data_IF_127772969139
#
_entry.id   IF_127772969139
#
_cell.length_a   1.000
_cell.length_b   1.000
_cell.length_c   1.000
_cell.angle_alpha   90.00
_cell.angle_beta   90.00
_cell.angle_gamma   90.00
#
_symmetry.space_group_name_H-M   'P 1'
#
loop_
_entity.id
_entity.type
_entity.pdbx_description
1 polymer ?
#
# COMPACT_ATOMS: atom_id res chain seq x y z
N UNK A 1 -24.79 19.96 -1.86
CA UNK A 1 -23.75 20.13 -1.04
C UNK A 1 -23.31 18.77 -1.07
N UNK A 2 -22.52 18.90 -0.43
CA UNK A 2 -21.03 17.78 0.00
C UNK A 2 -21.76 17.17 1.33
N UNK A 3 -21.92 15.31 0.92
CA UNK A 3 -22.13 14.88 1.60
C UNK A 3 -21.08 14.58 3.47
N UNK A 4 -22.21 14.40 4.24
CA UNK A 4 -21.47 14.72 5.56
C UNK A 4 -21.32 13.11 6.16
N UNK A 5 -19.52 12.77 6.59
CA UNK A 5 -19.05 11.48 7.24
C UNK A 5 -18.83 11.24 8.53
N UNK A 6 -19.14 10.85 9.34
CA UNK A 6 -18.47 10.70 10.47
C UNK A 6 -17.99 9.16 10.49
N UNK A 7 -16.51 9.25 11.47
CA UNK A 7 -16.15 7.71 11.46
C UNK A 7 -15.72 7.60 12.48
N UNK A 8 -16.51 6.78 13.24
CA UNK A 8 -16.30 6.43 14.74
C UNK A 8 -15.05 5.55 14.89
N UNK A 9 -14.40 5.83 15.86
CA UNK A 9 -13.17 4.86 15.87
C UNK A 9 -12.26 5.89 15.02
N UNK A 10 -12.29 7.15 14.22
CA UNK A 10 -11.74 7.63 13.38
C UNK A 10 -10.33 7.57 13.54
N UNK A 11 -9.98 7.65 14.55
CA UNK A 11 -8.37 7.99 15.10
C UNK A 11 -7.50 6.98 14.58
N UNK A 12 -8.05 5.65 14.76
CA UNK A 12 -7.11 4.32 14.52
C UNK A 12 -7.15 4.13 12.70
N UNK A 13 -6.14 3.26 12.42
CA UNK A 13 -5.56 3.38 11.35
C UNK A 13 -6.43 3.03 10.26
N UNK A 14 -7.46 2.43 10.59
CA UNK A 14 -8.13 1.92 8.92
C UNK A 14 -9.55 3.44 8.81
N UNK A 15 -9.44 3.98 10.30
CA UNK A 15 -10.11 5.10 10.45
C UNK A 15 -10.13 6.66 9.33
N UNK A 16 -8.67 6.72 9.78
CA UNK A 16 -7.61 7.42 9.28
C UNK A 16 -7.46 7.16 7.69
N UNK A 17 -7.50 5.84 7.38
CA UNK A 17 -7.19 5.67 6.26
C UNK A 17 -8.69 5.80 5.33
N UNK A 18 -9.72 5.86 5.14
CA UNK A 18 -10.82 6.13 5.38
C UNK A 18 -11.41 7.67 5.07
N UNK A 19 -10.60 8.40 6.28
CA UNK A 19 -10.55 9.73 6.14
C UNK A 19 -9.76 10.40 5.01
N UNK A 20 -8.78 9.78 4.71
CA UNK A 20 -8.07 10.31 3.26
C UNK A 20 -9.07 10.09 1.98
N UNK A 21 -9.86 8.94 2.29
CA UNK A 21 -10.33 8.46 1.09
C UNK A 21 -11.54 9.15 0.98
N UNK A 22 -12.38 9.73 1.79
CA UNK A 22 -13.63 9.81 1.94
C UNK A 22 -13.17 11.67 1.61
N UNK A 23 -12.43 12.11 2.27
CA UNK A 23 -11.97 13.24 1.31
C UNK A 23 -11.77 14.13 0.48
N UNK A 24 -10.87 12.60 -0.32
CA UNK A 24 -10.50 13.16 -1.59
C UNK A 24 -11.44 12.56 -2.41
N UNK A 25 -12.99 12.31 -2.07
CA UNK A 25 -14.30 12.44 -3.19
C UNK A 25 -15.13 13.13 -2.44
N UNK A 26 -14.57 14.45 -1.92
CA UNK A 26 -15.37 15.72 -1.74
C UNK A 26 -16.31 15.61 -0.36
N UNK A 27 -16.09 14.22 0.40
CA UNK A 27 -17.29 14.25 1.17
C UNK A 27 -16.54 15.07 2.53
N UNK A 28 -17.33 15.82 3.29
CA UNK A 28 -16.86 16.50 4.84
C UNK A 28 -16.96 15.28 6.10
N UNK A 29 -15.61 15.04 6.08
CA UNK A 29 -15.05 13.63 7.56
C UNK A 29 -15.11 14.41 8.76
N UNK A 30 -15.90 13.84 9.54
CA UNK A 30 -15.54 13.65 10.86
C UNK A 30 -14.97 12.83 11.59
N UNK A 31 -13.35 12.89 12.14
CA UNK A 31 -13.56 11.54 13.20
C UNK A 31 -14.10 11.78 14.62
N UNK A 32 -14.73 10.38 15.02
CA UNK A 32 -15.08 10.48 16.33
C UNK A 32 -14.53 9.62 17.48
N UNK A 33 -14.20 9.92 18.33
CA UNK A 33 -13.15 9.33 18.88
C UNK A 33 -14.14 9.05 21.02
N UNK A 34 -13.63 8.18 21.58
CA UNK A 34 -14.21 8.42 22.51
C UNK A 34 -14.62 9.55 23.58
N UNK A 35 -13.97 10.71 23.32
CA UNK A 35 -14.12 11.58 23.42
C UNK A 35 -14.97 12.47 23.32
N UNK A 36 -15.29 12.21 21.67
CA UNK A 36 -16.02 13.56 20.84
C UNK A 36 -17.69 13.08 21.48
N UNK A 37 -18.21 14.67 21.48
CA UNK A 37 -19.25 14.69 21.35
C UNK A 37 -19.87 14.90 20.20
N UNK A 38 -20.47 14.09 19.34
CA UNK A 38 -20.99 14.84 18.24
C UNK A 38 -22.67 14.28 17.63
N UNK A 39 -23.42 14.82 17.25
CA UNK A 39 -24.67 14.76 17.20
C UNK A 39 -24.82 14.17 15.63
N UNK A 40 -24.79 13.03 15.72
CA UNK A 40 -24.83 12.16 14.63
C UNK A 40 -26.39 12.32 13.78
N UNK A 41 -27.49 12.56 14.06
CA UNK A 41 -28.32 13.70 13.09
C UNK A 41 -27.68 14.24 11.88
N UNK A 42 -26.42 14.81 12.33
CA UNK A 42 -26.14 16.17 11.38
C UNK A 42 -25.38 15.03 10.09
N UNK A 43 -25.78 13.59 10.37
CA UNK A 43 -24.53 12.77 9.25
C UNK A 43 -25.69 12.21 8.15
N UNK A 44 -24.49 12.04 6.94
CA UNK A 44 -25.61 11.07 5.51
C UNK A 44 -24.90 9.98 5.84
N UNK A 45 -23.61 10.17 6.49
CA UNK A 45 -23.12 8.75 6.57
C UNK A 45 -22.50 8.23 8.01
N UNK A 46 -22.62 7.03 8.37
CA UNK A 46 -22.18 6.55 9.41
C UNK A 46 -21.44 5.47 9.17
N UNK A 47 -19.69 5.52 9.75
CA UNK A 47 -19.18 3.98 9.24
C UNK A 47 -18.45 3.92 10.63
N UNK A 48 -18.91 2.96 11.22
CA UNK A 48 -18.09 2.19 12.43
C UNK A 48 -16.92 1.44 12.24
N UNK A 49 -15.71 1.71 12.45
CA UNK A 49 -14.24 1.58 12.47
C UNK A 49 -13.33 1.46 13.74
N UNK A 50 -14.35 0.53 14.30
CA UNK A 50 -13.68 0.60 15.72
C UNK A 50 -13.21 -1.09 15.93
N UNK A 51 -12.20 -1.55 17.07
CA UNK A 51 -12.34 -3.34 17.16
C UNK A 51 -13.51 -3.81 17.01
N UNK A 52 -13.64 -5.20 16.83
CA UNK A 52 -14.40 -5.91 16.87
C UNK A 52 -15.04 -6.40 18.28
N UNK A 53 -14.44 -6.33 19.58
CA UNK A 53 -15.33 -7.02 20.18
C UNK A 53 -16.17 -5.91 21.00
N UNK A 54 -15.49 -4.54 20.30
CA UNK A 54 -16.96 -3.42 21.00
C UNK A 54 -17.77 -2.39 19.76
N UNK A 55 -17.79 -3.24 19.02
CA UNK A 55 -18.04 -2.73 17.63
C UNK A 55 -19.49 -2.79 17.95
N UNK A 56 -20.55 -3.73 18.71
CA UNK A 56 -21.71 -4.15 18.95
C UNK A 56 -22.40 -3.12 19.39
N UNK A 57 -21.57 -2.69 20.42
CA UNK A 57 -21.73 -1.49 21.72
C UNK A 57 -21.56 -0.20 21.21
N UNK A 58 -20.91 0.06 20.75
CA UNK A 58 -20.53 1.57 19.52
C UNK A 58 -21.77 1.39 18.74
N UNK A 59 -22.07 0.34 17.76
CA UNK A 59 -23.31 0.57 17.36
C UNK A 59 -24.97 0.95 18.20
N UNK A 60 -25.22 0.26 19.27
CA UNK A 60 -26.02 0.22 19.87
C UNK A 60 -26.00 1.51 20.45
N UNK A 61 -24.81 2.67 20.71
CA UNK A 61 -25.19 3.59 21.12
C UNK A 61 -24.85 4.70 20.00
N UNK A 62 -24.61 4.61 19.07
CA UNK A 62 -24.97 5.15 18.07
C UNK A 62 -25.91 5.64 16.84
N UNK A 63 -26.45 3.94 16.72
CA UNK A 63 -27.57 3.77 15.94
C UNK A 63 -28.77 4.60 15.85
N UNK A 64 -29.28 4.91 17.02
CA UNK A 64 -31.17 5.23 17.19
C UNK A 64 -30.62 6.73 17.24
N UNK A 65 -29.36 7.19 17.13
CA UNK A 65 -29.48 8.68 16.87
C UNK A 65 -29.62 9.63 15.56
N UNK A 66 -29.08 8.53 14.58
CA UNK A 66 -29.21 8.80 13.12
C UNK A 66 -30.37 9.72 12.85
N UNK A 67 -30.40 10.74 11.72
CA UNK A 67 -31.15 10.86 10.64
C UNK A 67 -32.00 9.90 10.04
N UNK A 68 -33.07 10.49 9.58
CA UNK A 68 -33.59 9.43 8.50
C UNK A 68 -33.24 9.18 7.18
N UNK A 69 -32.72 8.02 6.30
CA UNK A 69 -32.11 8.20 5.09
C UNK A 69 -30.43 8.32 5.14
N UNK A 70 -30.34 8.08 6.57
CA UNK A 70 -28.63 8.07 6.89
C UNK A 70 -28.24 7.03 6.35
N UNK A 71 -27.09 6.65 6.26
CA UNK A 71 -26.06 5.16 6.06
C UNK A 71 -25.33 4.88 7.05
N UNK A 72 -25.84 3.40 7.72
CA UNK A 72 -24.78 3.44 8.63
C UNK A 72 -24.11 2.04 8.23
N UNK A 73 -23.12 2.29 8.08
CA UNK A 73 -22.38 1.05 7.65
C UNK A 73 -21.00 0.68 8.92
N UNK A 74 -20.67 -0.65 9.41
CA UNK A 74 -19.68 -0.90 9.78
C UNK A 74 -18.43 -2.02 8.81
N UNK A 75 -17.25 -1.64 9.15
CA UNK A 75 -16.10 -2.40 8.10
C UNK A 75 -15.39 -3.78 9.06
N UNK A 76 -16.31 -4.48 10.09
CA UNK A 76 -15.27 -5.49 10.91
C UNK A 76 -14.94 -6.77 9.86
N UNK A 77 -14.26 -7.64 10.07
CA UNK A 77 -14.26 -8.88 9.51
C UNK A 77 -15.19 -9.90 9.71
N UNK A 78 -15.92 -9.56 10.70
CA UNK A 78 -17.52 -10.44 10.91
C UNK A 78 -18.81 -9.75 10.89
N UNK A 79 -19.67 -10.90 10.09
CA UNK A 79 -21.14 -9.74 9.58
C UNK A 79 -22.53 -10.11 10.53
N UNK A 80 -22.47 -11.15 10.67
CA UNK A 80 -23.57 -12.05 12.04
C UNK A 80 -23.88 -10.89 12.91
N UNK A 81 -23.16 -11.02 13.90
CA UNK A 81 -23.34 -9.83 15.49
C UNK A 81 -23.24 -8.33 14.66
N UNK A 82 -22.90 -7.67 13.87
CA UNK A 82 -22.50 -5.88 14.23
C UNK A 82 -23.93 -5.68 13.35
N UNK A 83 -24.73 -6.61 12.29
CA UNK A 83 -25.93 -6.68 11.50
C UNK A 83 -27.27 -6.90 12.53
N UNK A 84 -27.07 -8.13 13.25
CA UNK A 84 -27.82 -7.72 13.95
C UNK A 84 -27.96 -7.02 15.01
N UNK A 85 -27.15 -6.26 15.86
CA UNK A 85 -26.98 -5.14 16.59
C UNK A 85 -27.52 -3.49 15.47
N UNK A 86 -27.21 -3.69 14.52
CA UNK A 86 -27.63 -2.58 13.83
C UNK A 86 -28.97 -2.60 13.39
N UNK A 87 -29.80 -4.06 13.07
CA UNK A 87 -30.94 -4.38 12.77
C UNK A 87 -31.69 -3.77 14.62
N UNK A 88 -31.32 -4.12 15.50
CA UNK A 88 -32.16 -4.38 16.52
C UNK A 88 -31.71 -2.35 17.15
N UNK A 89 -31.16 -1.92 16.88
CA UNK A 89 -30.31 -0.51 17.29
C UNK A 89 -31.05 0.48 16.26
N UNK A 90 -31.03 0.13 15.05
CA UNK A 90 -30.96 1.74 14.11
C UNK A 90 -32.49 1.62 13.72
N UNK A 91 -33.00 3.03 13.56
CA UNK A 91 -34.80 3.67 13.03
C UNK A 91 -34.64 2.76 11.94
N UNK A 92 -36.38 2.62 11.85
CA UNK A 92 -36.57 1.64 10.21
C UNK A 92 -36.03 2.87 8.74
N UNK A 93 -36.20 3.71 9.04
CA UNK A 93 -35.72 5.34 8.07
C UNK A 93 -33.77 4.96 7.62
N UNK A 94 -33.31 4.55 8.41
CA UNK A 94 -32.13 4.64 8.52
C UNK A 94 -31.30 2.82 7.46
N UNK A 95 -30.64 3.10 6.00
CA UNK A 95 -29.93 2.38 5.48
C UNK A 95 -28.83 1.79 6.59
N UNK A 96 -28.83 0.48 6.05
CA UNK A 96 -27.87 -0.46 6.76
C UNK A 96 -27.01 -1.54 5.65
N UNK A 97 -25.56 -1.59 5.89
CA UNK A 97 -24.85 -1.66 5.39
C UNK A 97 -24.10 -2.68 6.38
N UNK A 98 -23.25 -3.72 5.74
CA UNK A 98 -21.79 -4.40 6.36
C UNK A 98 -20.93 -4.35 5.39
N UNK A 99 -19.56 -3.48 5.74
CA UNK A 99 -18.77 -3.61 4.60
C UNK A 99 -17.15 -4.04 5.31
N UNK A 100 -16.80 -5.03 4.25
CA UNK A 100 -15.32 -5.85 4.88
C UNK A 100 -14.53 -5.53 3.89
N UNK A 101 -13.36 -4.66 3.66
CA UNK A 101 -12.24 -4.55 3.41
C UNK A 101 -11.31 -5.41 3.43
N UNK A 102 -10.36 -6.23 2.38
CA UNK A 102 -9.92 -7.40 2.62
C UNK A 102 -8.88 -6.90 2.47
N UNK A 103 -8.41 -5.56 2.71
CA UNK A 103 -6.94 -5.30 3.04
C UNK A 103 -6.80 -4.53 4.34
N UNK A 104 -5.65 -3.96 4.58
CA UNK A 104 -4.93 -3.44 5.75
C UNK A 104 -4.76 -2.06 5.40
N UNK A 105 -4.06 -0.82 6.88
CA UNK A 105 -4.31 -0.07 6.22
C UNK A 105 -2.95 0.57 5.48
N UNK A 106 -2.01 -0.14 5.58
CA UNK A 106 -0.43 -0.55 4.69
C UNK A 106 -1.06 0.18 3.23
N UNK A 107 -2.27 -0.30 2.61
CA UNK A 107 -2.70 -0.40 1.12
C UNK A 107 -2.40 1.19 0.91
N UNK A 108 -1.80 1.53 -0.06
CA UNK A 108 -2.30 3.19 -1.08
C UNK A 108 -3.56 3.37 -0.74
N UNK A 109 -4.14 2.81 -1.69
CA UNK A 109 -5.48 2.86 -1.99
C UNK A 109 -6.11 1.69 -2.27
N UNK A 110 -7.59 1.79 -3.11
CA UNK A 110 -8.08 0.78 -2.91
C UNK A 110 -8.36 0.11 -4.75
N UNK A 111 -7.24 0.36 -5.27
CA UNK A 111 -7.50 -0.14 -6.77
C UNK A 111 -6.77 -1.64 -6.25
N UNK A 112 -7.43 -2.63 -7.41
CA UNK A 112 -7.31 -3.92 -7.43
C UNK A 112 -7.96 -4.76 -5.94
N UNK A 113 -7.96 -3.73 -4.77
CA UNK A 113 -8.26 -4.75 -3.72
C UNK A 113 -10.06 -5.19 -4.15
N UNK A 114 -10.31 -6.18 -2.81
CA UNK A 114 -11.21 -6.74 -3.07
C UNK A 114 -11.98 -6.53 -1.41
N UNK A 115 -13.54 -5.17 -1.59
CA UNK A 115 -14.14 -4.80 -0.73
C UNK A 115 -15.68 -5.77 -0.69
N UNK A 116 -15.42 -6.68 0.38
CA UNK A 116 -17.05 -7.23 0.37
C UNK A 116 -17.96 -6.54 0.94
N UNK A 117 -19.17 -6.00 0.13
CA UNK A 117 -20.66 -5.31 0.74
C UNK A 117 -22.06 -6.69 0.95
N UNK A 118 -22.08 -6.30 2.31
CA UNK A 118 -23.61 -7.32 2.78
C UNK A 118 -24.55 -6.49 3.13
N UNK A 119 -25.60 -6.23 1.89
CA UNK A 119 -26.75 -4.96 2.35
C UNK A 119 -27.41 -5.96 3.51
N UNK A 120 -27.74 -4.97 4.36
CA UNK A 120 -29.05 -5.46 5.79
C UNK A 120 -30.32 -5.04 5.74
N UNK A 121 -29.91 -3.71 5.33
CA UNK A 121 -31.59 -2.93 5.26
C UNK A 121 -31.29 -1.53 4.43
N UNK A 122 -32.01 -1.65 3.43
CA UNK A 122 -32.55 -0.34 1.90
C UNK A 122 -31.39 -1.33 1.02
N UNK A 123 -31.48 -0.53 -0.08
CA UNK A 123 -30.92 -0.80 -1.41
C UNK A 123 -29.95 0.15 -1.72
N UNK A 124 -30.13 1.54 -1.30
CA UNK A 124 -29.63 3.01 -1.75
C UNK A 124 -28.10 2.98 -1.32
N UNK A 125 -28.46 2.67 -0.07
CA UNK A 125 -26.97 2.43 0.85
C UNK A 125 -25.72 1.29 0.43
N UNK A 126 -26.14 0.30 0.28
CA UNK A 126 -25.52 -0.23 -0.58
C UNK A 126 -24.81 -0.39 -2.26
N UNK A 127 -25.74 0.37 -2.62
CA UNK A 127 -25.42 0.60 -4.26
C UNK A 127 -24.29 1.48 -4.07
N UNK A 128 -24.94 3.15 -2.89
CA UNK A 128 -23.62 4.16 -3.22
C UNK A 128 -22.51 3.45 -2.55
N UNK A 129 -22.36 2.73 -1.96
CA UNK A 129 -21.30 2.42 -1.05
C UNK A 129 -20.30 1.28 -2.42
N UNK A 130 -21.11 0.30 -2.90
CA UNK A 130 -20.39 -0.10 -3.92
C UNK A 130 -19.66 0.64 -5.15
N UNK A 131 -20.97 1.46 -5.63
CA UNK A 131 -20.21 2.38 -7.02
C UNK A 131 -19.06 3.36 -5.59
N UNK A 132 -19.18 3.82 -5.42
CA UNK A 132 -18.26 4.76 -4.57
C UNK A 132 -16.93 3.88 -4.39
N UNK A 133 -16.85 2.44 -3.97
CA UNK A 133 -15.40 1.68 -3.71
C UNK A 133 -15.07 1.18 -5.55
N UNK A 134 -16.09 0.73 -6.10
CA UNK A 134 -15.87 0.31 -7.22
C UNK A 134 -15.20 1.65 -8.52
N UNK A 135 -15.74 3.01 -8.16
CA UNK A 135 -15.46 4.35 -8.77
C UNK A 135 -13.72 3.75 -8.23
N UNK A 136 -13.37 3.70 -7.35
CA UNK A 136 -11.85 3.66 -6.68
C UNK A 136 -11.09 2.37 -7.51
N UNK A 137 -11.41 1.90 -7.92
CA UNK A 137 -10.82 0.75 -8.75
C UNK A 137 -10.65 -0.23 -7.93
N UNK A 138 -11.95 -0.68 -6.61
CA UNK A 138 -12.10 -1.87 -6.03
C UNK A 138 -12.45 -3.14 -6.67
N UNK A 139 -12.47 -4.17 -6.57
CA UNK A 139 -13.76 -5.10 -7.03
C UNK A 139 -14.64 -5.27 -5.57
N UNK A 140 -15.88 -5.36 -5.83
CA UNK A 140 -16.56 -4.94 -5.07
C UNK A 140 -17.48 -6.32 -5.01
N UNK A 141 -17.38 -7.00 -3.98
CA UNK A 141 -18.31 -8.34 -4.30
C UNK A 141 -19.60 -8.01 -2.81
N UNK A 142 -21.24 -9.11 -3.36
CA UNK A 142 -21.89 -8.60 -2.66
C UNK A 142 -22.10 -10.19 -1.91
N UNK A 143 -22.30 -10.09 -0.99
CA UNK A 143 -22.44 -11.46 -0.29
C UNK A 143 -23.55 -10.96 0.77
N UNK A 144 -24.41 -12.03 1.45
CA UNK A 144 -25.66 -12.38 2.52
C UNK A 144 -24.03 -12.98 3.80
N UNK A 145 -24.77 -12.27 4.90
CA UNK A 145 -23.54 -12.28 6.44
C UNK A 145 -23.45 -13.99 6.16
N UNK A 146 -24.39 -14.78 6.44
CA UNK A 146 -23.92 -16.19 6.39
C UNK A 146 -23.04 -16.47 5.27
N UNK A 147 -23.07 -16.36 4.04
CA UNK A 147 -21.98 -16.87 3.04
C UNK A 147 -20.48 -16.23 3.18
N UNK A 148 -20.43 -14.93 3.75
CA UNK A 148 -19.47 -14.29 4.53
C UNK A 148 -18.78 -14.90 5.39
N UNK A 149 -19.00 -14.59 6.30
CA UNK A 149 -18.60 -15.50 7.83
C UNK A 149 -18.26 -17.04 7.55
N UNK A 150 -19.05 -17.71 6.95
CA UNK A 150 -18.60 -19.06 6.33
C UNK A 150 -17.17 -19.22 5.25
N UNK A 151 -16.93 -18.10 4.31
CA UNK A 151 -16.02 -18.16 3.24
C UNK A 151 -15.02 -17.51 4.46
N UNK A 152 -14.89 -16.74 4.61
CA UNK A 152 -13.94 -16.02 5.99
C UNK A 152 -13.21 -16.35 7.05
N UNK A 153 -14.13 -17.44 7.93
CA UNK A 153 -13.80 -19.11 8.41
C UNK A 153 -12.62 -19.74 7.94
N UNK A 154 -12.91 -19.97 6.29
CA UNK A 154 -11.58 -20.37 6.05
C UNK A 154 -10.14 -19.78 5.33
N UNK A 155 -11.08 -18.24 4.77
CA UNK A 155 -9.52 -17.82 3.93
C UNK A 155 -9.19 -16.98 5.05
N UNK A 156 -9.66 -16.41 6.14
CA UNK A 156 -8.91 -15.45 7.34
C UNK A 156 -8.77 -16.47 8.47
N UNK A 157 -9.47 -17.27 8.52
CA UNK A 157 -9.25 -18.27 10.13
C UNK A 157 -8.56 -19.23 10.16
N UNK A 158 -8.34 -20.03 8.46
CA UNK A 158 -7.74 -21.21 8.59
C UNK A 158 -6.10 -20.24 8.15
N UNK A 159 -5.83 -19.32 7.25
CA UNK A 159 -4.88 -18.86 6.71
C UNK A 159 -4.40 -18.33 8.24
N UNK A 160 -4.74 -17.42 8.72
CA UNK A 160 -4.17 -16.82 9.48
C UNK A 160 -3.54 -17.93 10.92
N UNK A 161 -4.58 -18.85 11.50
CA UNK A 161 -4.27 -19.94 12.41
C UNK A 161 -3.35 -20.35 11.65
N UNK A 162 -3.05 -21.04 10.59
CA UNK A 162 -1.87 -22.11 10.16
C UNK A 162 -0.46 -21.28 9.87
N UNK A 163 -0.17 -19.05 10.19
CA UNK A 163 0.73 -18.27 10.28
C UNK A 163 1.22 -18.68 11.90
N UNK A 164 0.07 -18.28 12.83
CA UNK A 164 0.53 -18.12 13.82
C UNK A 164 0.88 -19.97 14.64
N UNK A 165 -0.23 -20.68 14.04
CA UNK A 165 0.53 -22.21 14.47
C UNK A 165 2.09 -22.67 14.07
N UNK A 166 2.16 -22.31 13.31
CA UNK A 166 3.45 -22.09 12.24
C UNK A 166 4.83 -21.55 13.45
N UNK A 167 4.33 -20.20 13.35
CA UNK A 167 5.29 -19.12 14.79
C UNK A 167 5.16 -19.99 16.09
N UNK A 168 4.43 -20.02 16.95
CA UNK A 168 4.07 -21.03 18.01
C UNK A 168 4.99 -22.09 17.72
N UNK A 169 5.18 -23.16 17.02
CA UNK A 169 5.74 -24.24 16.49
C UNK A 169 7.26 -24.09 16.63
N UNK A 170 7.64 -22.42 16.15
CA UNK A 170 8.98 -22.23 15.86
C UNK A 170 10.01 -21.81 17.12
N UNK A 171 8.34 -21.10 17.93
CA UNK A 171 9.08 -20.91 19.60
C UNK A 171 9.37 -22.00 20.41
N UNK A 172 8.01 -23.35 20.37
CA UNK A 172 8.68 -24.52 21.29
C UNK A 172 9.80 -25.55 20.80
N UNK A 173 9.92 -25.15 19.49
CA UNK A 173 11.63 -25.82 18.71
C UNK A 173 12.90 -24.60 19.46
N UNK A 174 12.55 -23.68 19.94
CA UNK A 174 13.31 -22.50 20.54
C UNK A 174 14.37 -22.29 19.19
N UNK A 175 13.55 -22.55 18.09
CA UNK A 175 14.71 -22.35 16.52
C UNK A 175 15.03 -20.78 16.01
N UNK A 176 15.80 -20.48 16.13
CA UNK A 176 16.66 -19.11 15.73
C UNK A 176 16.00 -18.80 14.36
N UNK A 177 14.96 -18.08 14.26
CA UNK A 177 14.83 -17.35 13.11
C UNK A 177 15.38 -16.58 12.13
N UNK A 178 16.14 -15.50 13.20
CA UNK A 178 17.45 -14.68 12.52
C UNK A 178 18.29 -15.46 11.28
N UNK A 179 19.28 -16.52 12.43
CA UNK A 179 20.14 -16.98 11.85
C UNK A 179 19.62 -18.15 10.65
N UNK A 180 18.76 -18.66 10.65
CA UNK A 180 18.01 -19.43 9.32
C UNK A 180 17.56 -18.25 8.26
N UNK A 181 17.85 -17.14 8.34
CA UNK A 181 17.37 -16.01 7.00
C UNK A 181 18.98 -16.28 6.25
N UNK A 182 20.17 -17.08 6.69
CA UNK A 182 21.18 -17.43 5.93
C UNK A 182 20.84 -18.65 5.14
N UNK A 183 20.36 -18.99 4.98
CA UNK A 183 20.11 -20.69 4.44
C UNK A 183 18.66 -20.56 4.07
N UNK A 184 17.89 -19.74 3.96
CA UNK A 184 16.11 -19.75 3.19
C UNK A 184 16.38 -19.94 1.60
N UNK A 185 15.63 -21.17 1.39
CA UNK A 185 14.88 -21.20 0.29
C UNK A 185 13.83 -20.03 -0.28
N UNK A 186 13.65 -19.74 -1.94
CA UNK A 186 12.44 -18.53 -2.21
C UNK A 186 11.36 -18.52 -0.82
N UNK A 187 11.16 -20.12 -0.76
CA UNK A 187 9.78 -20.41 -0.50
C UNK A 187 9.79 -20.52 0.90
N UNK A 188 10.52 -20.56 1.91
CA UNK A 188 10.54 -20.50 3.19
C UNK A 188 10.99 -18.98 3.67
N UNK A 189 11.37 -18.33 2.76
CA UNK A 189 11.46 -16.30 2.88
C UNK A 189 9.97 -16.70 2.61
N UNK A 190 9.39 -16.42 1.92
CA UNK A 190 8.06 -16.17 1.58
C UNK A 190 6.94 -16.23 2.94
N UNK A 191 7.40 -18.07 3.60
CA UNK A 191 6.50 -18.25 4.65
C UNK A 191 6.88 -17.83 5.35
N UNK A 192 8.25 -17.70 5.90
CA UNK A 192 8.82 -16.57 7.42
C UNK A 192 8.27 -15.51 7.15
N UNK A 193 8.26 -14.82 6.22
CA UNK A 193 7.29 -12.87 6.03
C UNK A 193 6.24 -13.26 6.72
N UNK A 194 5.88 -13.90 5.78
CA UNK A 194 4.21 -14.31 6.20
C UNK A 194 4.39 -14.50 7.56
N UNK A 195 4.38 -15.44 8.51
CA UNK A 195 4.67 -15.81 9.62
C UNK A 195 4.98 -14.65 10.65
N UNK A 196 5.95 -13.89 9.56
CA UNK A 196 6.32 -12.41 10.85
C UNK A 196 5.22 -11.37 10.32
N UNK A 197 4.64 -11.02 9.53
CA UNK A 197 3.59 -10.53 9.10
C UNK A 197 2.62 -10.65 10.13
N UNK A 198 1.79 -11.55 10.55
CA UNK A 198 1.03 -11.62 11.26
C UNK A 198 1.23 -11.60 12.73
N UNK A 199 2.27 -12.01 12.93
CA UNK A 199 2.79 -12.33 14.49
C UNK A 199 3.31 -10.74 14.84
N UNK A 200 3.19 -9.97 14.08
CA UNK A 200 3.72 -8.51 14.05
C UNK A 200 3.11 -7.50 14.15
N UNK A 201 1.37 -7.83 14.25
CA UNK A 201 -0.12 -7.23 14.54
C UNK A 201 -0.39 -7.45 15.34
N UNK A 202 -1.48 -6.84 15.46
CA UNK A 202 -2.63 -6.54 16.62
C UNK A 202 -2.89 -8.26 17.40
N UNK A 203 -2.49 -8.70 18.41
CA UNK A 203 -2.73 -9.93 19.12
C UNK A 203 -4.32 -10.33 19.28
N UNK A 204 -4.46 -8.85 19.56
CA UNK A 204 -6.14 -8.93 20.13
C UNK A 204 -7.29 -9.10 18.50
N UNK A 205 -6.72 -8.46 18.00
CA UNK A 205 -7.67 -8.10 16.51
C UNK A 205 -7.44 -10.04 15.87
N UNK A 206 -6.17 -10.64 16.08
CA UNK A 206 -6.46 -11.70 15.68
C UNK A 206 -7.27 -12.99 16.44
N UNK A 207 -7.07 -12.83 17.44
CA UNK A 207 -7.63 -13.46 19.22
C UNK A 207 -9.02 -13.38 18.37
N UNK A 208 -10.27 -12.48 18.23
CA UNK A 208 -11.45 -11.80 17.71
C UNK A 208 -11.86 -12.22 16.68
N UNK A 209 -11.07 -12.72 15.49
CA UNK A 209 -11.29 -13.23 14.04
C UNK A 209 -10.99 -14.99 14.31
N UNK A 210 -10.14 -15.28 15.02
CA UNK A 210 -10.15 -16.57 15.51
C UNK A 210 -11.39 -17.26 16.23
N UNK A 211 -11.29 -16.36 17.29
CA UNK A 211 -12.75 -16.68 18.22
C UNK A 211 -14.32 -16.65 17.70
N UNK A 212 -14.31 -16.11 16.28
CA UNK A 212 -15.46 -15.75 15.60
C UNK A 212 -15.52 -16.55 14.53
N UNK A 213 -14.48 -17.31 14.42
CA UNK A 213 -14.41 -18.41 12.77
C UNK A 213 -15.09 -19.98 13.31
N UNK A 214 -15.78 -20.26 12.35
CA UNK A 214 -15.95 -21.71 12.65
C UNK A 214 -15.43 -22.85 13.10
N UNK A 215 -15.50 -23.16 14.05
CA UNK A 215 -14.55 -24.18 14.98
C UNK A 215 -14.42 -25.30 14.08
N UNK A 216 -14.94 -25.77 13.65
CA UNK A 216 -15.16 -26.79 12.15
C UNK A 216 -13.99 -26.73 11.36
N UNK A 217 -13.13 -26.04 11.07
CA UNK A 217 -12.21 -25.49 10.63
C UNK A 217 -10.95 -25.55 10.79
N UNK A 218 -10.62 -25.24 12.48
CA UNK A 218 -9.61 -25.88 13.12
C UNK A 218 -9.44 -26.94 13.03
N UNK A 219 -10.28 -27.98 13.53
CA UNK A 219 -10.67 -29.11 13.93
C UNK A 219 -10.44 -29.96 12.85
N UNK A 220 -10.41 -29.95 11.64
CA UNK A 220 -10.25 -29.93 9.93
C UNK A 220 -8.74 -29.86 10.04
N UNK A 221 -8.44 -28.46 10.25
CA UNK A 221 -7.05 -28.48 9.91
C UNK A 221 -6.10 -29.43 11.06
N UNK A 222 -6.37 -29.52 12.23
CA UNK A 222 -5.71 -30.68 13.12
C UNK A 222 -5.40 -31.66 12.48
N UNK A 223 -7.10 -32.26 12.70
CA UNK A 223 -6.92 -33.98 12.24
C UNK A 223 -6.06 -34.34 10.84
N UNK A 224 -6.05 -33.56 9.84
CA UNK A 224 -5.01 -33.34 8.93
C UNK A 224 -3.46 -33.70 9.23
N UNK A 225 -2.94 -32.69 10.21
CA UNK A 225 -1.65 -32.20 10.75
C UNK A 225 -1.68 -33.90 11.29
N UNK A 226 -2.28 -34.01 12.23
CA UNK A 226 -2.46 -35.04 13.34
C UNK A 226 -2.17 -36.72 12.56
N UNK A 227 -3.07 -36.84 11.13
CA UNK A 227 -2.78 -37.69 10.00
C UNK A 227 -1.77 -37.94 9.19
N UNK A 228 -1.06 -36.51 8.83
CA UNK A 228 0.25 -36.50 8.27
C UNK A 228 1.16 -36.82 9.22
N UNK A 229 1.08 -36.93 10.27
CA UNK A 229 2.51 -37.12 11.10
C UNK A 229 2.20 -38.85 11.50
N UNK A 230 0.90 -39.31 12.08
CA UNK A 230 0.98 -40.76 11.96
C UNK A 230 1.65 -41.12 11.14
N UNK A 231 1.45 -41.01 9.24
CA UNK A 231 2.02 -41.18 8.07
C UNK A 231 3.45 -41.55 8.51
N UNK A 232 3.71 -40.44 8.76
CA UNK A 232 4.93 -39.95 8.47
C UNK A 232 6.07 -40.94 9.74
N UNK A 233 5.21 -41.13 10.76
CA UNK A 233 5.56 -41.97 12.43
C UNK A 233 5.73 -43.42 11.55
N UNK A 234 4.62 -43.91 10.64
CA UNK A 234 4.58 -45.07 9.83
C UNK A 234 5.23 -45.63 8.76
N UNK A 235 5.94 -44.26 8.29
CA UNK A 235 6.87 -44.22 7.30
C UNK A 235 6.16 -44.93 5.96
N UNK A 236 5.08 -44.93 5.75
CA UNK A 236 4.14 -45.22 4.99
C UNK A 236 3.79 -44.08 3.43
N UNK A 237 5.10 -44.12 2.83
CA UNK A 237 5.15 -43.33 1.62
C UNK A 237 3.90 -43.05 0.56
N UNK A 238 3.30 -44.89 0.44
CA UNK A 238 2.31 -44.42 -0.29
C UNK A 238 1.37 -43.73 -0.20
N UNK A 239 0.35 -43.77 1.21
CA UNK A 239 -0.14 -43.13 2.01
C UNK A 239 -0.08 -41.52 2.22
N UNK A 240 1.06 -41.12 2.33
CA UNK A 240 1.50 -39.93 2.55
C UNK A 240 1.80 -39.43 0.82
N UNK A 241 2.15 -39.90 -0.58
CA UNK A 241 1.62 -39.92 -1.65
C UNK A 241 0.35 -39.47 -2.27
N UNK A 242 -1.02 -40.47 -1.73
CA UNK A 242 -2.06 -40.62 -1.82
C UNK A 242 -2.66 -39.39 -1.34
N UNK A 243 -2.15 -38.85 -0.33
CA UNK A 243 -2.79 -37.36 0.32
C UNK A 243 -2.50 -36.60 -0.47
N UNK A 244 -1.10 -36.44 -0.38
CA UNK A 244 -1.06 -35.27 -1.23
C UNK A 244 -1.54 -34.97 -3.02
N UNK A 245 -1.90 -36.27 -3.49
CA UNK A 245 -2.31 -36.20 -4.79
C UNK A 245 -3.80 -36.37 -4.97
N UNK A 246 -4.51 -36.57 -3.53
CA UNK A 246 -6.03 -35.99 -3.32
C UNK A 246 -6.35 -34.86 -3.32
N UNK A 247 -5.48 -34.11 -2.53
CA UNK A 247 -5.12 -32.92 -1.84
C UNK A 247 -5.45 -31.92 -3.31
N UNK A 248 -3.67 -32.02 -3.72
CA UNK A 248 -3.89 -31.89 -5.31
C UNK A 248 -4.86 -31.44 -6.74
N UNK A 249 -5.64 -32.92 -6.26
CA UNK A 249 -6.75 -33.28 -7.46
C UNK A 249 -7.80 -31.60 -6.97
N UNK A 250 -8.11 -31.74 -5.47
CA UNK A 250 -9.41 -30.68 -4.76
C UNK A 250 -8.71 -29.68 -4.81
N UNK A 251 -7.39 -29.49 -4.62
CA UNK A 251 -7.33 -27.81 -4.76
C UNK A 251 -7.19 -27.55 -6.61
N UNK A 252 -7.45 -28.03 -7.32
CA UNK A 252 -7.58 -28.10 -8.97
C UNK A 252 -6.61 -26.73 -9.77
N UNK A 253 -6.23 -25.80 -8.91
CA UNK A 253 -5.21 -24.59 -9.34
C UNK A 253 -4.08 -24.72 -9.35
N UNK A 254 -3.53 -26.12 -9.13
CA UNK A 254 -1.82 -26.42 -8.18
C UNK A 254 -0.86 -25.94 -9.44
N UNK A 255 -0.81 -25.71 -10.70
CA UNK A 255 -0.14 -25.59 -12.13
C UNK A 255 -0.14 -24.11 -12.14
N UNK A 256 -1.16 -23.59 -12.18
CA UNK A 256 -1.41 -21.59 -12.15
C UNK A 256 -0.83 -21.35 -11.29
N UNK A 257 -0.92 -21.88 -9.82
CA UNK A 257 0.05 -21.63 -8.68
C UNK A 257 1.16 -21.57 -8.60
N UNK A 258 1.62 -22.77 -9.14
CA UNK A 258 2.94 -22.70 -9.30
C UNK A 258 3.28 -21.62 -9.90
N UNK A 259 2.85 -21.28 -11.20
CA UNK A 259 3.17 -19.99 -12.01
C UNK A 259 3.36 -18.73 -11.06
N UNK A 260 2.03 -18.54 -10.97
CA UNK A 260 1.97 -17.01 -9.94
C UNK A 260 3.13 -17.17 -8.68
N UNK A 261 3.09 -18.41 -7.86
CA UNK A 261 4.36 -18.22 -6.89
C UNK A 261 5.61 -17.77 -7.50
N UNK A 262 6.26 -18.41 -8.25
CA UNK A 262 7.28 -18.62 -9.57
C UNK A 262 7.20 -16.47 -9.55
N UNK A 263 6.23 -16.19 -10.51
CA UNK A 263 6.26 -14.68 -10.26
C UNK A 263 6.32 -13.97 -8.90
N UNK A 264 5.96 -14.26 -8.20
CA UNK A 264 6.26 -13.49 -6.69
C UNK A 264 7.77 -13.67 -6.36
N UNK A 265 8.43 -14.70 -6.68
CA UNK A 265 10.01 -15.26 -6.20
C UNK A 265 10.82 -14.42 -7.02
N UNK A 266 10.25 -14.48 -8.31
CA UNK A 266 11.24 -13.71 -9.32
C UNK A 266 11.02 -11.71 -9.33
N UNK A 267 9.90 -11.31 -8.68
CA UNK A 267 9.98 -9.97 -8.41
C UNK A 267 10.88 -9.73 -7.50
N UNK A 268 11.62 -10.29 -6.28
CA UNK A 268 12.27 -10.20 -5.42
C UNK A 268 13.83 -10.14 -6.11
N UNK A 269 14.10 -11.18 -7.06
CA UNK A 269 14.98 -11.21 -7.66
C UNK A 269 15.45 -10.32 -8.90
N UNK A 270 14.11 -9.81 -9.48
CA UNK A 270 14.61 -8.57 -10.09
C UNK A 270 14.79 -7.05 -9.02
N UNK A 271 14.09 -7.09 -8.00
CA UNK A 271 14.24 -5.75 -7.57
C UNK A 271 15.99 -5.73 -7.24
N UNK A 272 16.26 -6.73 -6.58
CA UNK A 272 17.68 -6.84 -6.59
C UNK A 272 19.10 -6.48 -7.90
N UNK A 273 18.52 -7.17 -9.20
CA UNK A 273 19.05 -7.04 -9.99
C UNK A 273 19.12 -5.92 -10.41
N UNK A 274 17.51 -4.95 -10.46
CA UNK A 274 17.62 -3.69 -10.61
C UNK A 274 18.28 -2.56 -10.00
N UNK A 275 18.59 -3.05 -8.14
CA UNK A 275 20.23 -2.36 -7.60
C UNK A 275 20.72 -2.21 -8.16
N UNK A 276 21.30 -3.36 -8.79
CA UNK A 276 22.65 -3.80 -9.66
C UNK A 276 22.91 -3.05 -10.52
N UNK A 277 21.73 -3.16 -11.49
CA UNK A 277 21.66 -2.43 -12.76
C UNK A 277 21.97 -0.76 -12.76
N UNK A 278 21.68 -0.34 -11.59
CA UNK A 278 21.24 0.99 -10.71
C UNK A 278 22.87 1.93 -10.53
N UNK A 279 23.77 0.98 -10.22
CA UNK A 279 25.11 1.49 -9.57
C UNK A 279 26.12 2.44 -10.83
N UNK A 280 26.57 3.22 -10.19
CA UNK A 280 26.70 4.47 -10.93
C UNK A 280 25.98 5.48 -10.72
N UNK A 281 24.37 5.21 -11.05
CA UNK A 281 23.53 6.14 -11.11
C UNK A 281 23.04 6.42 -9.86
N UNK A 282 22.49 8.26 -10.21
CA UNK A 282 21.75 8.44 -9.26
C UNK A 282 20.25 8.08 -9.35
N UNK A 283 19.82 7.64 -7.64
CA UNK A 283 18.87 6.52 -7.82
C UNK A 283 17.86 7.92 -6.61
N UNK A 284 16.81 7.28 -6.33
CA UNK A 284 15.70 7.90 -4.92
C UNK A 284 15.48 6.26 -4.08
N UNK A 285 15.82 5.99 -3.23
CA UNK A 285 15.44 5.18 -2.46
C UNK A 285 14.71 5.35 -1.49
N UNK A 286 13.28 4.83 -0.72
CA UNK A 286 12.32 4.88 -0.21
C UNK A 286 12.35 3.83 0.86
N UNK A 287 12.51 4.29 2.59
CA UNK A 287 12.62 3.40 3.56
C UNK A 287 10.92 2.72 3.61
N UNK A 288 10.52 1.43 3.35
CA UNK A 288 9.40 0.98 3.66
C UNK A 288 8.79 1.43 4.52
N UNK A 289 9.37 1.45 5.92
CA UNK A 289 8.71 1.55 7.15
C UNK A 289 8.62 3.01 7.97
N UNK A 290 9.56 3.82 7.25
CA UNK A 290 9.40 4.84 7.79
C UNK A 290 8.85 6.20 6.49
N UNK A 291 8.94 5.46 5.84
CA UNK A 291 8.78 6.80 4.29
C UNK A 291 10.04 7.04 3.97
N UNK A 292 10.99 7.74 4.82
CA UNK A 292 11.87 8.17 4.68
C UNK A 292 12.62 8.13 3.37
N UNK A 293 13.19 9.21 2.35
CA UNK A 293 14.02 8.91 0.77
C UNK A 293 15.45 9.43 0.72
N UNK A 294 16.40 8.17 0.65
CA UNK A 294 17.60 8.74 0.31
C UNK A 294 17.71 8.72 -1.19
N UNK A 295 18.14 9.58 -1.60
CA UNK A 295 18.44 10.22 -3.02
C UNK A 295 19.90 10.31 -3.45
N UNK A 296 20.76 9.93 -3.97
CA UNK A 296 22.36 9.49 -4.19
C UNK A 296 22.58 8.99 -5.63
N UNK A 297 23.79 8.74 -5.59
CA UNK A 297 24.65 7.76 -6.20
C UNK A 297 24.64 6.03 -5.57
N UNK A 298 24.22 5.37 -6.32
CA UNK A 298 24.32 3.50 -5.70
C UNK A 298 26.04 3.15 -6.33
N UNK A 299 26.80 3.26 -5.01
CA UNK A 299 27.82 2.78 -5.13
C UNK A 299 28.00 0.96 -5.08
N UNK A 300 26.98 0.41 -4.56
CA UNK A 300 26.77 -1.08 -4.44
C UNK A 300 25.61 -1.85 -4.56
N UNK A 301 25.09 -3.11 -4.34
CA UNK A 301 24.72 -3.71 -4.27
C UNK A 301 24.54 -4.68 -4.04
N UNK A 302 23.76 -5.62 -2.60
CA UNK A 302 23.50 -6.60 -2.42
C UNK A 302 22.54 -7.30 -2.23
N UNK A 303 22.04 -8.80 -1.47
CA UNK A 303 20.49 -9.35 -0.66
C UNK A 303 20.91 -8.68 0.19
N UNK A 304 22.22 -8.30 0.99
CA UNK A 304 21.57 -7.87 2.59
C UNK A 304 22.03 -5.88 2.54
N UNK A 305 22.68 -5.61 1.82
CA UNK A 305 23.11 -3.76 1.52
C UNK A 305 23.02 -3.28 0.31
N UNK A 306 22.94 -1.81 0.49
CA UNK A 306 22.90 -1.04 -0.50
C UNK A 306 23.46 -0.03 -0.19
N UNK A 307 24.80 0.14 -0.77
CA UNK A 307 25.42 1.73 -0.30
C UNK A 307 25.11 2.51 -0.98
N UNK A 308 24.56 4.41 -0.67
CA UNK A 308 24.16 5.28 -1.39
C UNK A 308 25.15 6.38 -0.85
N UNK A 309 25.76 7.00 -1.86
CA UNK A 309 26.63 8.34 -1.76
C UNK A 309 25.49 9.50 -1.98
N UNK A 310 24.82 10.24 -1.07
CA UNK A 310 24.35 11.27 -0.99
C UNK A 310 25.42 12.28 -0.36
N UNK A 311 25.52 13.00 -1.04
CA UNK A 311 26.75 14.46 -1.34
C UNK A 311 28.11 13.84 -1.49
N UNK A 312 28.35 14.41 0.05
CA UNK A 312 29.79 13.73 0.35
C UNK A 312 29.53 12.29 1.62
N UNK A 313 28.88 12.21 1.77
CA UNK A 313 28.43 10.94 2.66
C UNK A 313 27.87 9.91 2.04
N UNK A 314 28.45 8.66 2.80
CA UNK A 314 28.28 7.38 2.49
C UNK A 314 27.20 6.83 3.39
N UNK A 315 25.74 6.18 2.87
CA UNK A 315 24.69 6.19 3.66
C UNK A 315 24.59 4.24 3.14
N UNK A 316 25.18 3.16 4.68
CA UNK A 316 24.62 1.92 4.14
C UNK A 316 23.17 1.78 4.52
N UNK A 317 22.40 1.10 3.64
CA UNK A 317 20.83 0.71 3.80
C UNK A 317 20.54 -0.46 3.77
N UNK A 318 19.06 -0.95 4.38
CA UNK A 318 19.64 -3.04 4.26
C UNK A 318 18.64 -2.61 3.43
N UNK A 319 19.11 -3.65 2.41
CA UNK A 319 18.18 -3.84 0.70
C UNK A 319 16.88 -4.42 1.42
N UNK A 320 16.56 -4.97 2.51
CA UNK A 320 14.70 -5.46 2.28
C UNK A 320 14.32 -4.17 3.61
N UNK A 321 14.96 -3.19 3.77
CA UNK A 321 14.20 -2.17 3.79
C UNK A 321 13.86 -0.40 3.01
N UNK A 322 14.26 -1.20 1.89
CA UNK A 322 14.01 0.15 0.86
C UNK A 322 13.74 -0.43 -0.63
N UNK A 323 12.53 0.38 -0.87
CA UNK A 323 12.14 -0.03 -2.17
C UNK A 323 13.01 1.48 -3.08
N UNK A 324 13.17 0.68 -4.51
CA UNK A 324 13.16 1.69 -5.72
C UNK A 324 12.29 2.79 -6.22
N UNK A 325 12.64 3.71 -6.37
CA UNK A 325 11.90 4.87 -6.56
C UNK A 325 11.81 4.95 -8.31
N UNK A 326 10.58 5.45 -8.62
CA UNK A 326 10.27 5.33 -9.92
C UNK A 326 11.02 6.48 -10.63
N UNK A 327 11.31 6.87 -11.35
CA UNK A 327 12.60 7.94 -12.22
C UNK A 327 11.18 9.21 -12.10
N UNK A 328 9.71 8.84 -12.14
CA UNK A 328 8.85 9.76 -11.94
C UNK A 328 8.66 10.20 -10.62
N UNK A 329 8.55 9.37 -9.82
CA UNK A 329 8.40 9.71 -8.00
C UNK A 329 9.71 10.42 -7.88
N UNK A 330 11.02 9.65 -7.63
CA UNK A 330 12.04 10.65 -7.78
C UNK A 330 11.99 12.69 -8.07
N UNK A 331 11.71 12.27 -9.51
CA UNK A 331 11.40 13.74 -10.10
C UNK A 331 10.39 14.59 -9.49
N UNK A 332 9.64 13.78 -9.11
CA UNK A 332 8.49 14.64 -8.37
C UNK A 332 8.81 14.95 -6.81
N UNK A 333 9.37 14.25 -6.07
CA UNK A 333 9.97 14.38 -4.91
C UNK A 333 10.96 15.30 -4.86
N UNK A 334 12.26 15.36 -5.72
CA UNK A 334 13.17 16.25 -5.96
C UNK A 334 12.28 17.38 -6.37
N UNK A 335 11.56 18.27 -6.85
CA UNK A 335 10.83 19.27 -7.68
C UNK A 335 9.70 19.84 -6.42
N UNK A 336 9.02 19.01 -5.51
CA UNK A 336 8.80 19.25 -3.58
C UNK A 336 9.61 19.91 -3.28
N UNK A 337 10.76 19.72 -3.01
CA UNK A 337 12.13 20.13 -2.26
C UNK A 337 12.61 21.43 -2.48
N UNK A 338 12.21 21.98 -3.96
CA UNK A 338 12.39 23.46 -4.34
C UNK A 338 13.61 23.38 -5.70
N UNK A 339 13.69 24.06 -6.15
CA UNK A 339 14.67 24.01 -7.15
C UNK A 339 15.45 25.55 -6.81
N UNK A 340 16.63 25.50 -7.77
CA UNK A 340 17.57 26.09 -8.00
C UNK A 340 18.08 26.88 -9.31
N UNK A 341 18.16 28.04 -9.35
CA UNK A 341 18.31 28.67 -11.11
C UNK A 341 19.62 29.30 -11.34
N UNK A 342 19.98 29.29 -12.36
CA UNK A 342 21.02 30.05 -12.85
C UNK A 342 20.90 31.10 -14.31
N UNK A 343 21.37 32.13 -14.90
CA UNK A 343 20.85 33.13 -15.56
C UNK A 343 21.98 32.87 -16.77
N UNK A 344 21.68 32.55 -18.21
CA UNK A 344 22.81 32.73 -19.09
C UNK A 344 22.26 33.76 -20.26
N UNK A 345 22.87 34.67 -20.12
CA UNK A 345 23.30 35.93 -21.12
C UNK A 345 24.23 35.35 -22.13
N UNK A 346 23.44 35.34 -23.68
CA UNK A 346 24.46 34.86 -24.70
C UNK A 346 23.86 36.12 -26.37
N UNK A 347 24.50 36.24 -26.86
CA UNK A 347 24.41 36.83 -27.91
C UNK A 347 24.33 35.48 -29.27
N UNK A 348 23.41 35.58 -29.82
CA UNK A 348 23.23 34.67 -31.34
C UNK A 348 23.39 34.60 -32.41
N UNK A 349 23.29 33.82 -33.47
CA UNK A 349 24.00 33.82 -34.34
C UNK A 349 22.41 34.65 -35.12
N UNK A 350 23.09 35.01 -36.15
CA UNK A 350 21.87 35.73 -37.10
C UNK A 350 20.89 34.50 -37.83
N UNK A 351 19.32 34.17 -36.98
CA UNK A 351 18.38 33.66 -37.36
C UNK A 351 18.03 32.36 -36.13
N UNK A 352 19.10 32.70 -35.28
CA UNK A 352 18.19 31.89 -33.86
C UNK A 352 17.30 31.84 -33.37
N UNK A 353 16.87 30.92 -33.43
CA UNK A 353 14.81 31.29 -32.38
C UNK A 353 15.17 30.89 -30.94
N UNK A 354 15.22 31.74 -29.95
CA UNK A 354 15.04 31.58 -28.58
C UNK A 354 14.33 30.15 -28.03
N UNK A 355 13.42 29.85 -28.30
CA UNK A 355 12.05 28.57 -27.92
C UNK A 355 13.14 27.66 -28.73
N UNK A 356 13.69 27.41 -29.84
CA UNK A 356 14.22 26.40 -30.11
C UNK A 356 15.78 26.29 -29.10
N UNK A 357 16.22 26.83 -28.84
CA UNK A 357 17.09 27.05 -27.86
C UNK A 357 17.15 26.50 -26.50
N UNK A 358 16.15 26.96 -26.19
CA UNK A 358 15.40 26.73 -24.58
C UNK A 358 15.12 24.73 -24.67
N UNK A 359 14.56 24.38 -25.68
CA UNK A 359 14.16 23.33 -25.81
C UNK A 359 15.65 22.24 -26.27
N UNK A 360 16.44 22.78 -26.44
CA UNK A 360 17.75 21.98 -26.44
C UNK A 360 18.78 22.40 -24.93
N UNK A 361 18.47 23.57 -24.70
CA UNK A 361 18.44 23.84 -23.29
C UNK A 361 18.03 22.70 -22.28
N UNK A 362 16.49 22.28 -22.20
CA UNK A 362 16.15 21.60 -21.75
C UNK A 362 16.74 19.89 -21.77
N UNK A 363 17.20 19.56 -22.71
CA UNK A 363 17.92 18.37 -23.06
C UNK A 363 19.01 18.10 -21.98
N UNK A 364 19.35 19.42 -21.52
CA UNK A 364 20.88 18.70 -20.27
C UNK A 364 20.49 18.52 -19.54
N UNK A 365 21.13 16.96 -18.79
CA UNK A 365 21.25 16.67 -17.87
C UNK A 365 20.74 17.27 -16.54
N UNK A 366 19.55 16.71 -15.62
CA UNK A 366 19.28 17.89 -14.56
C UNK A 366 18.86 19.17 -14.05
N UNK A 367 18.80 19.77 -15.64
CA UNK A 367 17.85 20.81 -16.26
C UNK A 367 16.43 20.44 -15.74
N UNK A 368 15.36 21.08 -15.20
CA UNK A 368 14.03 21.08 -14.58
C UNK A 368 12.96 22.29 -15.60
N UNK A 369 13.55 23.00 -15.73
CA UNK A 369 12.69 24.42 -16.18
C UNK A 369 13.77 25.04 -17.54
N UNK A 370 13.25 25.55 -18.52
CA UNK A 370 14.37 26.84 -18.97
C UNK A 370 13.13 27.91 -19.62
N UNK A 371 13.51 29.32 -18.81
CA UNK A 371 13.00 30.20 -19.85
C UNK A 371 13.37 31.86 -20.03
N UNK A 372 13.18 32.12 -21.27
CA UNK A 372 13.79 33.09 -21.77
C UNK A 372 13.06 34.53 -21.09
N UNK A 373 13.90 34.89 -20.21
CA UNK A 373 13.51 36.25 -19.51
C UNK A 373 14.22 37.66 -19.75
N UNK A 374 15.02 37.67 -20.86
CA UNK A 374 15.38 38.84 -21.56
C UNK A 374 15.86 38.98 -22.55
N UNK A 375 15.64 39.57 -23.49
CA UNK A 375 15.46 39.79 -24.80
C UNK A 375 16.22 41.06 -24.99
N UNK A 376 17.58 41.57 -25.98
CA UNK A 376 17.46 42.78 -26.33
C UNK A 376 18.16 42.28 -28.26
N UNK A 377 17.16 43.39 -28.89
CA UNK A 377 17.01 42.80 -30.48
C UNK A 377 18.25 43.45 -31.14
N UNK A 378 18.69 44.45 -30.11
CA UNK A 378 19.48 45.25 -31.51
C UNK A 378 21.29 44.47 -31.07
N UNK A 379 20.95 43.10 -30.62
CA UNK A 379 22.06 42.86 -30.77
C UNK A 379 22.19 41.44 -30.43
N UNK A 380 20.85 40.54 -30.93
CA UNK A 380 20.45 39.33 -30.77
C UNK A 380 20.40 38.73 -29.56
N UNK A 381 20.21 39.33 -28.32
CA UNK A 381 21.24 38.90 -27.21
C UNK A 381 19.78 38.00 -26.28
N UNK A 382 19.75 37.22 -25.64
CA UNK A 382 18.81 36.54 -24.99
C UNK A 382 19.73 35.91 -23.59
N UNK A 383 18.46 36.25 -22.76
CA UNK A 383 19.18 35.62 -21.21
C UNK A 383 18.13 34.16 -21.12
N UNK A 384 18.89 33.32 -21.10
CA UNK A 384 17.47 31.97 -19.99
C UNK A 384 17.74 31.58 -18.72
N UNK A 385 16.99 31.80 -18.08
CA UNK A 385 16.78 30.95 -16.99
C UNK A 385 16.50 29.64 -16.87
N UNK A 386 18.31 28.80 -16.34
CA UNK A 386 17.73 27.41 -16.31
C UNK A 386 17.91 27.08 -14.86
N UNK A 387 17.01 26.48 -14.84
CA UNK A 387 16.65 25.68 -13.53
C UNK A 387 16.70 24.31 -13.16
N UNK A 388 17.44 24.08 -11.97
CA UNK A 388 18.14 22.27 -11.71
C UNK A 388 17.85 22.60 -10.58
N UNK A 389 17.41 21.56 -9.88
CA UNK A 389 17.06 20.56 -8.55
C UNK A 389 17.67 21.33 -7.59
N UNK A 390 17.58 21.21 -6.61
CA UNK A 390 17.80 21.37 -5.48
C UNK A 390 19.41 21.01 -4.92
N UNK A 391 19.09 19.98 -4.95
CA UNK A 391 20.63 19.26 -4.91
C UNK A 391 20.95 18.74 -5.90
N UNK A 392 20.77 19.33 -6.89
CA UNK A 392 21.99 19.57 -8.56
C UNK A 392 23.06 20.20 -8.14
N UNK A 393 23.72 19.67 -9.14
CA UNK A 393 25.43 20.30 -9.10
C UNK A 393 25.09 21.33 -9.68
N UNK A 394 25.56 22.46 -9.46
CA UNK A 394 25.33 23.69 -10.45
C UNK A 394 26.75 24.26 -10.83
N UNK A 395 27.21 23.57 -10.52
CA UNK A 395 28.95 23.83 -11.39
C UNK A 395 28.68 22.76 -12.22
N UNK A 396 28.61 21.88 -12.45
CA UNK A 396 28.64 21.22 -13.63
C UNK A 396 27.45 21.42 -14.65
N UNK A 397 26.06 21.98 -14.18
CA UNK A 397 25.46 22.67 -15.08
C UNK A 397 25.42 24.01 -15.72
N UNK A 398 26.32 24.37 -15.08
CA UNK A 398 27.04 25.38 -15.67
C UNK A 398 28.03 25.51 -16.84
N UNK A 399 28.80 24.66 -16.57
CA UNK A 399 29.82 23.59 -17.75
C UNK A 399 28.97 23.29 -18.65
N UNK A 400 27.89 22.68 -18.69
CA UNK A 400 27.26 21.72 -19.78
C UNK A 400 26.33 22.92 -20.86
N UNK A 401 25.65 23.65 -19.59
CA UNK A 401 24.94 24.62 -20.57
C UNK A 401 25.36 25.65 -21.15
N UNK A 402 26.77 26.38 -20.49
CA UNK A 402 27.88 26.77 -21.20
C UNK A 402 28.79 26.25 -22.92
N UNK A 403 29.55 24.99 -22.46
CA UNK A 403 30.00 24.14 -23.72
C UNK A 403 28.68 24.20 -24.90
N UNK A 404 27.40 24.00 -24.53
CA UNK A 404 26.09 23.58 -25.16
C UNK A 404 26.06 24.69 -26.07
N UNK A 405 25.71 26.29 -25.51
CA UNK A 405 25.54 27.42 -25.58
C UNK A 405 26.55 28.07 -26.93
N UNK A 406 27.98 27.53 -26.38
CA UNK A 406 29.36 27.82 -27.56
C UNK A 406 29.10 26.85 -28.42
N UNK A 407 28.88 25.48 -28.46
CA UNK A 407 28.70 24.79 -29.58
C UNK A 407 27.59 24.97 -30.43
N UNK A 408 26.80 25.74 -30.57
CA UNK A 408 25.67 26.35 -31.21
C UNK A 408 25.87 27.61 -31.89
N UNK A 409 27.49 28.11 -31.42
CA UNK A 409 27.85 29.60 -32.03
C UNK A 409 27.15 30.64 -31.11
N UNK A 410 26.86 30.54 -30.15
CA UNK A 410 26.72 31.48 -29.26
C UNK A 410 28.08 31.81 -28.41
N UNK A 411 27.61 33.94 -28.42
CA UNK A 411 29.16 34.17 -27.40
C UNK A 411 28.22 34.71 -26.31
N UNK A 412 29.16 34.12 -25.37
CA UNK A 412 28.42 34.07 -23.80
C UNK A 412 28.98 35.63 -23.22
N UNK A 413 27.76 36.38 -22.47
CA UNK A 413 28.09 37.84 -21.63
C UNK A 413 28.88 37.40 -20.51
#
# INVERSE_FOLDING_TARGET
MSLKAAIVGGHGEMGRWFERFFAQRGMDVTLVGRSSRVRYADYDVVMIAVPIDVTCDVIAQVAPHLKPDAVLFDITSIKRDPIKQMQASAPHSVELVSVHPLFGPGMPDMEGQTVIVTPVRGERGSQFLADLFESAGARVEELSADEHDRLMSVIQGLTHFSYIATGATLEALRFDVKRSRRFMSPVYEILIDFVGRILGQSPALYASIQMSADRSVHEAFLAQCTTLVDIINARDRDAFIAIMRRAAKHFGDAEPALKRSNKLIMANIKELEEFKRSIGSTRGLRNVYTGAVHVGIIKGASSDEIAVEEGSKEVILKTENVQLMTEEELKQYRLARGQRYRDFSAVFPAGAQPDVVARVLSTVRGVTAVNVIDHYAPRASYTFRVSTYRDGDVGQLHSDVTELLIGIGCRLR
#
